data_IF_783948180631
#
_entry.id   IF_783948180631
#
_cell.length_a   1.000
_cell.length_b   1.000
_cell.length_c   1.000
_cell.angle_alpha   90.00
_cell.angle_beta   90.00
_cell.angle_gamma   90.00
#
_symmetry.space_group_name_H-M   'P 1'
#
loop_
_entity.id
_entity.type
_entity.pdbx_description
1 polymer ?
#
# COMPACT_ATOMS: atom_id res chain seq x y z
N UNK A 1 -22.79 12.19 17.65
CA UNK A 1 -22.05 11.59 18.74
C UNK A 1 -21.96 10.37 19.15
N UNK A 2 -21.40 9.64 18.62
CA UNK A 2 -21.44 8.28 19.38
C UNK A 2 -20.44 7.98 20.44
N UNK A 3 -20.20 8.04 21.60
CA UNK A 3 -19.30 7.49 22.41
C UNK A 3 -19.90 6.11 23.10
N UNK A 4 -18.59 5.34 23.08
CA UNK A 4 -18.59 3.99 23.79
C UNK A 4 -17.04 3.55 24.03
N UNK A 5 -16.66 2.30 24.68
CA UNK A 5 -15.67 1.89 24.62
C UNK A 5 -15.16 0.08 24.92
N UNK A 6 -14.40 0.03 24.07
CA UNK A 6 -13.94 -1.16 24.32
C UNK A 6 -13.57 -1.92 25.03
N UNK A 7 -13.50 -2.73 25.68
CA UNK A 7 -13.04 -4.02 26.55
C UNK A 7 -12.61 -5.22 26.04
N UNK A 8 -11.11 -5.24 26.27
CA UNK A 8 -10.74 -6.66 26.12
C UNK A 8 -9.72 -6.85 27.30
N UNK A 9 -9.19 -8.02 26.68
CA UNK A 9 -7.78 -8.56 28.19
C UNK A 9 -6.85 -7.77 27.58
N UNK A 10 -5.90 -7.36 26.46
CA UNK A 10 -5.03 -6.32 26.45
C UNK A 10 -5.22 -5.41 24.84
N UNK A 11 -4.33 -4.63 25.24
CA UNK A 11 -4.30 -3.33 24.40
C UNK A 11 -2.87 -3.19 23.91
N UNK A 12 -2.58 -2.81 22.56
CA UNK A 12 -0.95 -2.76 22.16
C UNK A 12 -1.42 -1.00 22.17
N UNK A 13 -1.07 -0.47 22.63
CA UNK A 13 -1.05 1.19 22.24
C UNK A 13 0.28 1.33 22.10
N UNK A 14 0.33 3.04 21.70
CA UNK A 14 1.32 3.74 21.66
C UNK A 14 2.32 3.81 22.83
N UNK A 15 1.67 4.06 24.13
CA UNK A 15 2.55 3.96 24.97
C UNK A 15 3.15 2.79 25.48
N UNK A 16 2.46 1.95 25.26
CA UNK A 16 3.27 0.55 25.49
C UNK A 16 1.59 -0.78 25.32
N UNK A 17 1.75 -1.73 26.09
CA UNK A 17 1.00 -2.86 26.76
C UNK A 17 0.08 -2.36 27.48
N UNK A 18 -1.20 -2.25 27.36
CA UNK A 18 -1.91 -2.64 28.38
C UNK A 18 -3.08 -3.52 28.78
N UNK A 19 -3.04 -3.73 30.13
CA UNK A 19 -3.89 -5.49 29.97
C UNK A 19 -5.41 -5.18 31.04
N UNK A 20 -6.36 -5.52 30.07
CA UNK A 20 -7.83 -5.69 30.55
C UNK A 20 -8.12 -3.75 30.59
N UNK A 21 -9.28 -3.54 31.02
CA UNK A 21 -9.46 -1.85 30.93
C UNK A 21 -10.56 -2.01 29.50
N UNK A 22 -10.25 -0.47 29.91
CA UNK A 22 -11.44 0.24 28.48
C UNK A 22 -11.12 1.48 27.28
N UNK A 23 -10.71 0.52 26.45
CA UNK A 23 -10.01 1.55 25.18
C UNK A 23 -11.62 2.93 24.84
N UNK A 24 -11.20 3.96 25.28
CA UNK A 24 -12.92 5.09 24.91
C UNK A 24 -12.33 5.23 23.31
N UNK A 25 -13.64 5.53 22.50
CA UNK A 25 -13.99 5.29 21.08
C UNK A 25 -15.23 6.88 21.45
N UNK A 26 -14.88 7.79 20.29
CA UNK A 26 -15.31 9.16 20.18
C UNK A 26 -15.63 9.56 18.68
N UNK A 27 -16.55 9.55 18.60
CA UNK A 27 -17.19 9.66 17.27
C UNK A 27 -16.00 8.83 15.90
N UNK A 28 -15.92 7.75 16.26
CA UNK A 28 -14.74 7.27 14.87
C UNK A 28 -13.42 6.98 15.67
N UNK A 29 -12.87 7.69 16.41
CA UNK A 29 -11.59 7.71 17.24
C UNK A 29 -11.26 7.33 18.28
N UNK A 30 -10.37 6.30 18.06
CA UNK A 30 -9.41 5.93 19.38
C UNK A 30 -9.02 7.25 20.56
N UNK A 31 -9.84 7.39 21.28
CA UNK A 31 -9.35 8.32 22.80
C UNK A 31 -8.43 7.67 23.92
N UNK A 32 -8.76 8.28 24.79
CA UNK A 32 -7.71 7.63 26.06
C UNK A 32 -8.10 6.02 26.46
N UNK A 33 -6.70 4.97 26.89
CA UNK A 33 -7.35 4.33 27.84
C UNK A 33 -7.19 4.45 29.39
N UNK A 34 -8.60 3.18 30.03
CA UNK A 34 -8.59 3.53 31.12
C UNK A 34 -9.09 2.30 31.80
N UNK A 35 -8.75 2.18 33.46
CA UNK A 35 -8.02 1.09 34.13
C UNK A 35 -9.92 0.82 34.77
N UNK A 36 -10.76 2.04 34.78
CA UNK A 36 -11.81 2.34 35.22
C UNK A 36 -13.22 2.10 34.46
N UNK A 37 -14.32 1.19 34.89
CA UNK A 37 -15.72 1.08 33.78
C UNK A 37 -16.24 2.76 33.31
N UNK A 38 -16.18 2.88 32.13
CA UNK A 38 -16.72 4.00 31.80
C UNK A 38 -18.35 3.90 31.98
N UNK A 39 -19.25 5.29 31.71
CA UNK A 39 -20.64 5.13 32.08
C UNK A 39 -21.17 5.18 30.55
N UNK A 40 -20.35 4.75 29.58
CA UNK A 40 -20.84 4.77 27.96
C UNK A 40 -20.86 3.16 27.57
N UNK A 41 -21.66 2.86 26.54
CA UNK A 41 -21.96 1.77 25.94
C UNK A 41 -20.70 1.12 26.07
N UNK A 42 -20.74 -0.34 26.28
CA UNK A 42 -19.43 -0.97 26.43
C UNK A 42 -19.67 -1.86 25.07
N UNK A 43 -18.44 -1.85 24.19
CA UNK A 43 -18.18 -3.13 23.08
C UNK A 43 -17.77 -4.12 23.24
N UNK A 44 -17.86 -5.30 23.92
CA UNK A 44 -17.27 -6.32 25.23
C UNK A 44 -16.76 -7.59 24.11
N UNK A 45 -14.98 -6.93 24.10
CA UNK A 45 -14.33 -8.28 23.26
C UNK A 45 -13.18 -8.98 24.31
N UNK A 46 -13.99 -9.00 25.42
CA UNK A 46 -12.92 -10.14 26.70
C UNK A 46 -12.58 -11.49 25.71
N UNK A 47 -11.36 -11.89 26.04
CA UNK A 47 -11.04 -13.08 25.19
C UNK A 47 -10.26 -12.92 24.23
N UNK A 48 -10.08 -11.36 23.85
CA UNK A 48 -9.29 -11.07 22.25
C UNK A 48 -8.25 -9.83 22.90
N UNK A 49 -7.49 -9.66 21.95
CA UNK A 49 -6.54 -8.59 22.18
C UNK A 49 -6.66 -7.65 21.16
N UNK A 50 -6.75 -6.12 21.28
CA UNK A 50 -6.76 -5.05 20.84
C UNK A 50 -5.41 -4.57 19.78
N UNK A 51 -5.37 -4.38 18.75
CA UNK A 51 -4.19 -4.05 18.13
C UNK A 51 -4.73 -2.83 17.12
N UNK A 52 -3.82 -1.99 16.81
CA UNK A 52 -3.71 -1.37 15.57
C UNK A 52 -3.65 -2.56 14.03
N UNK A 53 -4.48 -2.30 13.32
CA UNK A 53 -4.30 -2.95 12.23
C UNK A 53 -3.55 -3.40 11.20
N UNK A 54 -3.27 -4.12 10.54
CA UNK A 54 -1.59 -3.57 9.44
C UNK A 54 -2.39 -3.05 8.42
N UNK A 55 -1.13 -2.25 8.09
CA UNK A 55 -0.80 -1.79 6.90
C UNK A 55 -0.01 -2.39 5.49
N UNK A 56 -1.11 -2.95 4.42
CA UNK A 56 0.24 -3.37 3.68
C UNK A 56 0.15 -2.37 2.48
N UNK A 57 1.33 -1.90 1.99
CA UNK A 57 1.73 -0.92 0.86
C UNK A 57 2.62 -1.88 -0.19
N UNK A 58 1.87 -2.76 -0.39
CA UNK A 58 2.45 -3.29 -1.44
C UNK A 58 2.04 -5.15 -1.99
N UNK A 59 0.48 -5.20 -2.57
CA UNK A 59 -0.10 -6.68 -2.88
C UNK A 59 -1.13 -5.83 -4.41
N UNK A 60 -0.97 -7.09 -5.03
CA UNK A 60 -1.62 -6.91 -6.36
C UNK A 60 -2.73 -7.54 -6.41
N UNK A 61 -3.81 -7.95 -5.05
CA UNK A 61 -4.93 -8.66 -4.88
C UNK A 61 -5.04 -9.01 -3.70
N UNK A 62 -5.74 -9.72 -3.55
CA UNK A 62 -6.19 -10.88 -2.84
C UNK A 62 -7.55 -12.04 -2.68
N UNK A 63 -7.26 -13.14 -2.21
CA UNK A 63 -8.29 -13.58 -2.60
C UNK A 63 -9.15 -13.77 -4.20
N UNK A 64 -9.04 -14.58 -4.93
CA UNK A 64 -8.81 -14.62 -6.54
C UNK A 64 -9.09 -13.36 -7.28
N UNK A 65 -8.72 -12.35 -6.89
CA UNK A 65 -9.34 -10.78 -7.51
C UNK A 65 -7.52 -10.05 -7.65
N UNK A 66 -7.55 -9.64 -8.71
CA UNK A 66 -5.96 -8.90 -8.79
C UNK A 66 -5.97 -7.54 -9.27
N UNK A 67 -5.77 -6.48 -8.78
CA UNK A 67 -5.72 -5.03 -8.66
C UNK A 67 -5.55 -4.48 -10.07
N UNK A 68 -5.32 -5.09 -10.94
CA UNK A 68 -5.42 -5.06 -12.64
C UNK A 68 -6.88 -6.03 -13.55
N UNK A 69 -7.39 -6.34 -12.47
CA UNK A 69 -8.84 -6.82 -13.65
C UNK A 69 -9.65 -6.14 -14.23
N UNK A 70 -10.04 -4.92 -13.25
CA UNK A 70 -10.77 -3.82 -13.64
C UNK A 70 -11.97 -3.93 -13.78
N UNK A 71 -11.56 -4.80 -12.59
CA UNK A 71 -12.90 -5.29 -11.46
C UNK A 71 -12.90 -4.32 -9.97
N UNK A 72 -13.91 -3.30 -9.74
CA UNK A 72 -14.33 -2.72 -9.00
C UNK A 72 -15.09 -3.59 -7.89
N UNK A 73 -15.86 -4.61 -7.68
CA UNK A 73 -16.40 -5.25 -7.05
C UNK A 73 -15.24 -6.73 -6.11
N UNK A 74 -14.49 -7.03 -7.26
CA UNK A 74 -12.94 -7.58 -6.62
C UNK A 74 -11.80 -6.80 -6.03
N UNK A 75 -11.87 -5.26 -6.07
CA UNK A 75 -10.88 -4.47 -5.19
C UNK A 75 -12.03 -4.58 -3.56
N UNK A 76 -13.42 -4.68 -3.76
CA UNK A 76 -14.29 -4.84 -2.63
C UNK A 76 -14.33 -6.36 -1.52
N UNK A 77 -14.17 -7.06 -2.79
CA UNK A 77 -13.54 -8.55 -2.15
C UNK A 77 -12.34 -8.42 -1.46
N UNK A 78 -11.57 -8.01 -1.95
CA UNK A 78 -9.78 -7.78 -1.63
C UNK A 78 -9.52 -7.08 -0.29
N UNK A 79 -10.65 -6.14 -0.14
CA UNK A 79 -10.26 -5.18 1.15
C UNK A 79 -11.43 -6.01 2.14
N UNK A 80 -12.22 -6.33 1.92
CA UNK A 80 -13.21 -6.86 2.60
C UNK A 80 -12.64 -8.31 3.11
N UNK A 81 -11.41 -9.21 2.59
CA UNK A 81 -10.92 -10.37 3.40
C UNK A 81 -9.57 -9.79 3.71
N UNK A 82 -9.29 -9.29 3.39
CA UNK A 82 -7.58 -8.29 3.76
C UNK A 82 -8.34 -7.62 5.46
N UNK A 83 -9.33 -7.30 5.50
CA UNK A 83 -9.52 -6.55 6.75
C UNK A 83 -10.29 -7.91 7.86
N UNK A 84 -10.51 -9.12 7.87
CA UNK A 84 -10.96 -10.30 8.25
C UNK A 84 -9.51 -11.03 8.52
N UNK A 85 -8.70 -10.44 7.84
CA UNK A 85 -7.39 -10.97 8.60
C UNK A 85 -6.37 -10.14 9.00
N UNK A 86 -6.91 -9.10 9.20
CA UNK A 86 -6.18 -8.14 10.09
C UNK A 86 -5.62 -6.55 9.69
N UNK A 87 -5.60 -7.04 8.09
CA UNK A 87 -5.35 -5.59 7.40
C UNK A 87 -6.26 -4.93 7.07
N UNK A 88 -6.18 -3.73 7.88
CA UNK A 88 -7.43 -2.56 7.60
C UNK A 88 -6.94 -1.28 7.07
N UNK A 89 -5.66 -1.22 6.33
CA UNK A 89 -5.71 -0.04 4.87
C UNK A 89 -4.56 -0.69 4.19
N UNK A 90 -4.51 -0.46 2.75
CA UNK A 90 -3.68 -1.31 1.86
C UNK A 90 -3.33 0.24 0.57
N UNK A 91 -1.91 -0.40 0.05
CA UNK A 91 -1.99 0.45 -1.38
C UNK A 91 -2.61 -0.77 -2.08
N UNK A 92 -3.50 -0.91 -2.83
CA UNK A 92 -3.91 -1.79 -4.17
C UNK A 92 -2.73 -1.30 -5.66
N UNK A 93 -1.82 -2.21 -5.70
CA UNK A 93 -0.60 -2.59 -6.65
C UNK A 93 -1.00 -2.94 -7.62
N UNK A 94 -0.69 -1.92 -8.84
CA UNK A 94 -0.57 -2.64 -10.18
C UNK A 94 0.32 -3.41 -10.38
N UNK A 95 0.32 -4.45 -11.74
CA UNK A 95 1.15 -5.04 -12.18
C UNK A 95 1.71 -4.17 -13.68
N UNK A 96 3.25 -4.52 -14.15
CA UNK A 96 3.27 -4.11 -15.58
C UNK A 96 2.40 -4.78 -16.83
N UNK A 97 1.71 -3.69 -17.33
CA UNK A 97 0.62 -3.52 -18.52
C UNK A 97 0.80 -2.66 -19.35
N UNK A 98 0.31 -2.85 -20.33
CA UNK A 98 -0.04 -1.74 -21.28
C UNK A 98 -0.85 -0.46 -20.77
N UNK A 99 -0.09 0.78 -21.44
CA UNK A 99 -1.02 2.42 -20.61
C UNK A 99 -2.08 1.90 -20.50
N UNK A 100 -3.06 1.65 -21.31
CA UNK A 100 -4.49 1.82 -21.06
C UNK A 100 -5.00 0.87 -20.33
N UNK A 101 -4.52 -0.34 -20.20
CA UNK A 101 -4.61 -1.07 -19.09
C UNK A 101 -4.63 -0.69 -17.71
N UNK A 102 -3.71 -0.37 -17.63
CA UNK A 102 -2.83 0.58 -16.15
C UNK A 102 -3.73 1.48 -15.78
N UNK A 103 -4.11 2.83 -16.72
CA UNK A 103 -5.03 3.24 -16.60
C UNK A 103 -6.55 3.02 -16.44
N UNK A 104 -7.21 1.95 -17.04
CA UNK A 104 -8.58 0.85 -16.72
C UNK A 104 -8.49 0.58 -15.59
N UNK A 105 -7.09 -0.33 -14.51
CA UNK A 105 -7.17 0.02 -13.51
C UNK A 105 -7.15 0.48 -12.79
N UNK A 106 -6.39 1.70 -12.77
CA UNK A 106 -6.25 3.07 -11.78
C UNK A 106 -7.55 3.30 -11.62
N UNK A 107 -8.67 3.47 -12.57
CA UNK A 107 -10.08 3.75 -12.45
C UNK A 107 -10.96 2.94 -11.96
N UNK A 108 -11.14 1.57 -12.09
CA UNK A 108 -11.52 0.79 -11.02
C UNK A 108 -11.39 0.57 -9.72
N UNK A 109 -10.57 1.00 -9.50
CA UNK A 109 -9.90 1.03 -8.24
C UNK A 109 -10.48 2.35 -7.31
N UNK A 110 -10.13 3.54 -8.35
CA UNK A 110 -10.94 4.76 -7.99
C UNK A 110 -12.65 4.68 -7.62
N UNK A 111 -12.87 3.91 -8.64
CA UNK A 111 -14.55 4.09 -8.55
C UNK A 111 -14.60 3.23 -7.47
N UNK A 112 -14.22 1.72 -7.01
CA UNK A 112 -14.13 1.08 -5.60
C UNK A 112 -14.31 2.00 -4.85
N UNK A 113 -13.49 2.40 -4.12
CA UNK A 113 -13.25 3.73 -2.96
C UNK A 113 -14.24 4.65 -3.00
N UNK A 114 -14.89 5.58 -4.43
CA UNK A 114 -15.51 6.21 -4.59
C UNK A 114 -16.96 5.69 -4.07
N UNK A 115 -17.51 4.27 -4.77
CA UNK A 115 -18.60 3.66 -4.77
C UNK A 115 -18.64 3.25 -2.73
N UNK A 116 -18.06 3.35 -1.96
CA UNK A 116 -17.72 2.66 -0.20
C UNK A 116 -18.62 3.83 0.43
N UNK A 117 -19.69 3.17 0.80
CA UNK A 117 -20.37 4.11 1.94
C UNK A 117 -19.88 4.23 3.43
N UNK A 118 -20.52 4.99 4.08
CA UNK A 118 -20.20 4.52 5.43
C UNK A 118 -19.74 3.30 6.08
N UNK A 119 -20.75 2.57 6.31
CA UNK A 119 -20.98 1.26 6.79
C UNK A 119 -19.98 -0.12 6.22
N UNK A 120 -19.14 0.47 4.74
CA UNK A 120 -18.15 -0.51 4.36
C UNK A 120 -17.31 -0.67 5.57
N UNK A 121 -16.71 -2.51 5.87
CA UNK A 121 -16.67 -3.19 6.24
C UNK A 121 -14.73 -3.46 6.39
N UNK A 122 -14.79 -3.33 5.26
CA UNK A 122 -13.13 -3.64 4.36
C UNK A 122 -11.84 -2.46 4.64
N UNK A 123 -10.96 -3.40 4.28
CA UNK A 123 -9.57 -2.54 4.61
C UNK A 123 -9.31 -1.14 3.59
N UNK A 124 -9.24 0.14 4.37
CA UNK A 124 -9.32 0.85 3.53
C UNK A 124 -7.97 1.20 2.64
N UNK A 125 -8.52 1.66 1.19
CA UNK A 125 -7.71 2.01 0.17
C UNK A 125 -6.98 3.43 0.40
N UNK A 126 -5.89 3.43 0.98
CA UNK A 126 -5.12 4.88 1.22
C UNK A 126 -4.56 5.37 -0.20
N UNK A 127 -4.46 5.07 -1.29
CA UNK A 127 -3.63 5.57 -2.58
C UNK A 127 -3.63 4.17 -3.25
N UNK A 128 -2.76 4.30 -4.34
CA UNK A 128 -2.16 3.29 -5.35
C UNK A 128 -1.57 3.14 -5.74
N UNK A 129 -0.23 1.80 -5.59
CA UNK A 129 0.91 1.89 -5.94
C UNK A 129 0.97 1.45 -7.47
N UNK A 130 1.64 2.29 -8.30
CA UNK A 130 1.97 1.65 -9.72
C UNK A 130 3.09 0.56 -9.45
N UNK A 131 3.41 -0.68 -9.47
CA UNK A 131 4.34 -1.46 -10.10
C UNK A 131 4.74 -1.53 -11.64
N UNK A 132 5.90 -0.71 -11.66
CA UNK A 132 5.94 -0.96 -13.18
C UNK A 132 5.14 0.15 -14.41
N UNK A 133 5.01 0.37 -15.54
CA UNK A 133 5.89 -0.63 -16.48
C UNK A 133 7.64 -0.48 -16.53
N UNK A 134 8.29 0.66 -15.83
CA UNK A 134 9.26 1.27 -15.96
C UNK A 134 10.53 0.90 -15.06
N UNK A 135 10.51 -0.55 -15.40
CA UNK A 135 11.73 -1.43 -14.83
C UNK A 135 12.69 -2.28 -16.34
N UNK A 136 13.74 -2.24 -15.94
CA UNK A 136 14.43 -3.08 -16.50
C UNK A 136 14.34 -4.38 -16.61
N UNK A 137 14.45 -5.21 -18.07
CA UNK A 137 14.51 -6.49 -18.37
C UNK A 137 15.43 -7.35 -17.93
N UNK A 138 16.17 -7.25 -17.26
CA UNK A 138 17.31 -8.22 -16.62
C UNK A 138 16.67 -8.61 -15.17
N UNK A 139 15.85 -7.46 -14.80
CA UNK A 139 14.87 -7.80 -13.37
C UNK A 139 13.75 -7.78 -13.33
N UNK A 140 13.46 -8.05 -14.56
CA UNK A 140 11.64 -8.04 -14.74
C UNK A 140 11.17 -8.93 -14.04
N UNK A 141 11.57 -10.23 -13.47
CA UNK A 141 10.33 -10.24 -12.17
C UNK A 141 9.39 -11.61 -12.64
N UNK A 142 7.99 -11.09 -12.15
CA UNK A 142 7.20 -11.71 -13.13
C UNK A 142 6.60 -10.64 -13.26
N UNK A 143 6.86 -9.75 -13.92
CA UNK A 143 6.25 -8.48 -15.11
C UNK A 143 6.24 -8.47 -16.12
N UNK A 144 5.22 -8.84 -17.01
CA UNK A 144 5.64 -8.96 -18.38
C UNK A 144 6.68 -7.94 -19.03
N UNK A 145 7.24 -8.60 -19.75
CA UNK A 145 8.24 -7.96 -19.88
C UNK A 145 7.96 -6.97 -21.61
N UNK A 146 6.54 -7.66 -22.52
CA UNK A 146 6.40 -6.67 -23.48
C UNK A 146 6.03 -5.75 -23.15
N UNK A 147 5.92 -4.86 -21.87
CA UNK A 147 5.14 -3.85 -21.97
C UNK A 147 5.95 -3.05 -21.12
N UNK A 148 7.70 -3.63 -21.11
CA UNK A 148 8.46 -2.55 -20.23
C UNK A 148 8.68 -1.54 -21.40
N UNK A 149 8.89 0.23 -20.57
CA UNK A 149 9.30 1.66 -20.77
C UNK A 149 10.19 2.16 -20.43
N UNK A 150 9.92 3.44 -20.64
CA UNK A 150 10.73 4.14 -20.26
C UNK A 150 10.32 5.08 -19.28
N UNK A 151 10.49 5.48 -18.01
CA UNK A 151 9.79 6.58 -17.04
C UNK A 151 9.33 7.76 -17.84
N UNK A 152 7.88 8.29 -17.53
CA UNK A 152 7.27 9.42 -18.55
C UNK A 152 6.80 9.56 -17.37
N UNK A 153 6.50 11.34 -17.23
CA UNK A 153 5.45 12.04 -16.81
C UNK A 153 4.48 12.04 -16.99
N UNK A 154 4.37 12.13 -18.45
CA UNK A 154 3.29 12.63 -19.22
C UNK A 154 1.72 11.39 -19.17
N UNK A 155 3.00 10.22 -19.35
CA UNK A 155 2.04 8.64 -18.56
C UNK A 155 1.59 8.53 -17.87
N UNK A 156 2.15 9.04 -16.69
CA UNK A 156 1.62 8.92 -14.99
C UNK A 156 0.70 10.00 -15.24
N UNK A 157 0.39 11.22 -15.70
CA UNK A 157 -0.17 11.92 -15.70
C UNK A 157 -1.81 11.59 -15.72
N UNK A 158 -1.65 10.54 -16.50
CA UNK A 158 -2.93 10.10 -17.45
C UNK A 158 -3.25 9.26 -16.41
N UNK A 159 -2.48 8.38 -15.67
CA UNK A 159 -2.91 7.45 -15.17
C UNK A 159 -3.38 8.20 -13.46
N UNK A 160 -3.10 9.21 -13.24
CA UNK A 160 -3.17 9.59 -11.98
C UNK A 160 -4.58 10.55 -11.81
N UNK A 161 -4.93 11.03 -13.59
CA UNK A 161 -6.31 11.46 -13.98
C UNK A 161 -7.43 10.50 -13.65
N UNK A 162 -6.76 9.24 -13.72
CA UNK A 162 -7.63 8.36 -14.60
C UNK A 162 -8.31 7.92 -12.88
N UNK A 163 -7.19 7.75 -11.81
CA UNK A 163 -6.92 7.05 -10.68
C UNK A 163 -7.65 8.76 -9.65
N UNK A 164 -8.75 9.63 -10.47
CA UNK A 164 -8.58 10.88 -9.56
C UNK A 164 -7.99 11.12 -8.44
N UNK A 165 -6.02 11.50 -8.69
CA UNK A 165 -5.59 11.77 -8.01
C UNK A 165 -5.09 10.77 -6.51
N UNK A 166 -5.24 9.36 -6.62
CA UNK A 166 -4.59 8.44 -5.78
C UNK A 166 -3.83 7.40 -5.77
N UNK A 167 -2.93 8.01 -7.01
CA UNK A 167 -1.70 7.49 -6.95
C UNK A 167 -0.60 8.08 -5.75
N UNK A 168 -0.28 7.48 -5.06
CA UNK A 168 0.53 7.92 -3.87
C UNK A 168 2.11 7.46 -4.25
N UNK A 169 2.13 6.06 -4.80
CA UNK A 169 3.64 5.62 -4.94
C UNK A 169 3.88 5.20 -6.14
N UNK A 170 5.17 5.22 -7.15
CA UNK A 170 5.41 4.51 -8.23
C UNK A 170 6.77 4.01 -8.35
N UNK A 171 6.93 2.85 -8.81
CA UNK A 171 8.58 2.42 -9.02
C UNK A 171 8.69 2.22 -10.77
N UNK A 172 10.27 2.31 -10.30
CA UNK A 172 11.05 2.43 -11.50
C UNK A 172 12.94 1.86 -11.29
N UNK A 173 12.96 1.63 -12.06
CA UNK A 173 14.69 1.32 -12.50
C UNK A 173 15.42 2.50 -12.62
N UNK A 174 16.28 2.84 -12.15
CA UNK A 174 16.58 3.82 -11.94
C UNK A 174 17.73 4.14 -12.72
N UNK A 175 18.54 3.25 -13.65
CA UNK A 175 19.17 3.17 -15.14
C UNK A 175 18.34 3.58 -16.08
N UNK A 176 17.37 3.58 -16.26
CA UNK A 176 16.04 3.43 -17.51
C UNK A 176 16.32 5.45 -18.11
N UNK A 177 16.05 5.33 -18.76
CA UNK A 177 16.42 6.76 -19.93
C UNK A 177 14.91 7.51 -18.70
N UNK A 178 15.28 8.74 -18.85
CA UNK A 178 14.32 9.81 -17.97
C UNK A 178 13.98 9.21 -16.29
N UNK A 179 14.44 8.50 -15.29
CA UNK A 179 14.55 8.17 -14.36
C UNK A 179 14.41 9.11 -13.51
N UNK A 180 15.44 10.08 -13.00
CA UNK A 180 15.86 10.94 -12.09
C UNK A 180 15.00 12.24 -12.63
N UNK A 181 14.74 12.22 -14.18
CA UNK A 181 13.41 13.48 -14.14
C UNK A 181 12.18 13.38 -13.74
N UNK A 182 11.47 11.75 -14.03
CA UNK A 182 10.44 11.48 -13.74
C UNK A 182 10.56 11.37 -12.00
N UNK A 183 11.78 11.00 -11.25
CA UNK A 183 11.65 10.98 -9.60
C UNK A 183 11.38 12.51 -9.22
N UNK A 184 11.99 13.74 -10.06
CA UNK A 184 11.82 14.79 -9.63
C UNK A 184 10.12 15.53 -9.61
N UNK A 185 9.77 15.57 -10.95
CA UNK A 185 8.47 15.72 -11.56
C UNK A 185 7.59 14.68 -10.35
N UNK A 186 7.65 13.52 -10.23
CA UNK A 186 6.76 12.81 -8.64
C UNK A 186 6.87 13.07 -7.67
N UNK A 187 8.04 14.07 -7.27
CA UNK A 187 8.69 13.76 -5.76
C UNK A 187 7.65 15.50 -5.29
N UNK A 188 8.08 16.36 -6.84
CA UNK A 188 7.16 17.45 -7.00
C UNK A 188 5.82 17.74 -6.97
N UNK A 189 5.02 16.82 -6.95
CA UNK A 189 3.64 16.46 -6.97
C UNK A 189 2.95 14.89 -5.78
N UNK A 190 4.08 15.48 -4.79
CA UNK A 190 4.10 14.43 -3.59
C UNK A 190 4.04 13.11 -3.62
N UNK A 191 4.05 12.58 -4.65
CA UNK A 191 3.97 11.19 -4.67
C UNK A 191 5.76 10.45 -4.47
N UNK A 192 5.41 9.59 -3.77
CA UNK A 192 6.39 8.68 -3.14
C UNK A 192 7.43 7.79 -4.76
N UNK A 193 8.90 8.40 -4.92
CA UNK A 193 9.32 7.37 -5.98
C UNK A 193 9.76 6.04 -5.39
N UNK A 194 9.94 4.78 -6.03
CA UNK A 194 10.48 3.61 -5.19
C UNK A 194 11.24 3.06 -6.51
N UNK A 195 12.52 2.59 -6.43
CA UNK A 195 13.68 2.23 -6.76
C UNK A 195 13.65 0.47 -6.52
N UNK A 196 13.24 0.16 -8.10
CA UNK A 196 12.68 -1.16 -7.88
C UNK A 196 13.31 -2.19 -9.04
N UNK A 197 12.80 -3.43 -9.24
CA UNK A 197 13.56 -4.22 -10.56
C UNK A 197 14.45 -3.20 -11.59
N UNK A 198 15.78 -3.16 -11.08
CA UNK A 198 16.50 -2.33 -11.36
C UNK A 198 18.14 -3.11 -11.32
N UNK A 199 18.52 -2.80 -12.28
CA UNK A 199 20.23 -3.03 -12.26
C UNK A 199 20.93 -1.46 -12.20
N UNK A 200 20.12 -1.27 -12.02
CA UNK A 200 21.35 0.27 -11.50
C UNK A 200 22.04 0.57 -10.84
N UNK A 201 23.95 0.89 -11.25
CA UNK A 201 24.79 0.94 -10.23
C UNK A 201 24.75 2.26 -9.56
N UNK A 202 25.58 2.37 -8.44
CA UNK A 202 25.07 2.93 -6.85
C UNK A 202 25.12 4.50 -7.41
N UNK A 203 25.95 5.03 -8.38
CA UNK A 203 25.66 6.57 -8.92
C UNK A 203 24.25 6.94 -9.55
N UNK A 204 23.83 5.68 -10.35
CA UNK A 204 22.27 5.67 -10.92
C UNK A 204 21.37 6.02 -9.50
N UNK A 205 21.14 5.20 -9.08
CA UNK A 205 20.72 5.02 -7.57
C UNK A 205 20.63 6.23 -7.27
N UNK A 206 21.69 6.98 -6.87
CA UNK A 206 22.22 8.36 -6.26
C UNK A 206 21.67 9.32 -6.74
N UNK A 207 21.59 9.43 -7.99
CA UNK A 207 20.74 10.16 -9.19
C UNK A 207 19.92 10.50 -8.48
N UNK A 208 18.87 9.16 -8.75
CA UNK A 208 17.38 8.95 -8.80
C UNK A 208 17.21 9.70 -7.32
N UNK A 209 17.71 9.14 -6.09
CA UNK A 209 17.40 9.32 -4.69
C UNK A 209 17.99 11.33 -4.41
N UNK A 210 18.86 11.98 -4.94
CA UNK A 210 19.07 13.40 -5.15
C UNK A 210 17.69 14.02 -5.89
N UNK A 211 17.14 13.05 -6.72
CA UNK A 211 16.40 13.77 -7.52
C UNK A 211 14.73 13.36 -6.66
N UNK A 212 14.66 13.12 -4.99
CA UNK A 212 13.39 12.85 -4.99
C UNK A 212 12.70 11.47 -4.59
N UNK A 213 13.57 10.62 -5.25
CA UNK A 213 13.40 8.50 -5.07
C UNK A 213 13.55 8.62 -3.09
N UNK A 214 12.48 8.16 -2.76
CA UNK A 214 12.45 8.00 -1.18
C UNK A 214 12.41 6.37 -0.65
N UNK A 215 12.28 5.94 -1.77
CA UNK A 215 12.02 4.30 -1.39
C UNK A 215 12.54 2.85 -2.28
N UNK A 216 12.97 2.17 -2.07
CA UNK A 216 13.03 0.23 -2.61
C UNK A 216 11.97 -0.51 -2.31
N UNK A 217 11.85 -1.13 -4.04
CA UNK A 217 10.84 -1.83 -3.44
C UNK A 217 11.55 -3.12 -3.23
N UNK A 218 11.04 -4.05 -2.87
CA UNK A 218 12.01 -5.48 -2.49
C UNK A 218 12.84 -5.56 -1.52
N UNK A 219 13.24 -4.78 -1.03
CA UNK A 219 14.32 -4.85 0.07
C UNK A 219 14.70 -5.77 0.71
N UNK A 220 13.98 -6.11 1.51
CA UNK A 220 14.23 -7.57 2.39
C UNK A 220 14.24 -8.80 1.38
N UNK A 221 13.40 -8.86 -0.15
CA UNK A 221 13.99 -10.02 -0.85
C UNK A 221 16.06 -10.15 -0.77
N UNK A 222 16.33 -8.30 -1.06
CA UNK A 222 17.48 -8.43 -1.39
C UNK A 222 18.57 -8.61 -0.15
N UNK A 223 18.16 -8.51 1.03
CA UNK A 223 18.70 -9.06 2.27
C UNK A 223 18.84 -10.27 2.54
N UNK A 224 17.58 -10.77 1.90
CA UNK A 224 17.83 -12.41 1.75
C UNK A 224 18.79 -13.47 0.91
N UNK A 225 19.17 -12.62 -0.42
CA UNK A 225 20.18 -13.11 -1.35
C UNK A 225 21.22 -12.53 -1.07
N UNK A 226 21.44 -11.59 -0.04
CA UNK A 226 23.06 -10.89 0.59
C UNK A 226 23.44 -11.74 1.32
N UNK A 227 22.64 -12.68 2.34
CA UNK A 227 22.78 -13.12 3.61
C UNK A 227 23.57 -15.34 3.20
N UNK A 228 24.74 -15.23 3.48
CA UNK A 228 25.17 -16.64 2.69
C UNK A 228 24.74 -17.75 3.81
N UNK A 229 24.19 -17.25 5.10
CA UNK A 229 23.99 -18.57 5.64
C UNK A 229 22.08 -18.89 5.21
N UNK A 230 21.49 -18.17 4.82
CA UNK A 230 20.32 -18.28 4.27
C UNK A 230 20.07 -19.69 3.15
N UNK A 231 21.14 -19.34 2.09
CA UNK A 231 21.19 -19.93 0.96
C UNK A 231 21.21 -21.71 1.34
N UNK A 232 21.65 -22.01 2.38
CA UNK A 232 21.41 -23.28 3.03
C UNK A 232 20.09 -23.64 3.60
N UNK A 233 19.07 -22.77 3.62
CA UNK A 233 17.80 -23.33 4.25
C UNK A 233 16.44 -23.49 3.09
N UNK A 234 16.83 -23.37 1.96
CA UNK A 234 15.99 -23.31 0.44
C UNK A 234 16.12 -24.59 -0.36
#
# INVERSE_FOLDING_TARGET
MSTYAIKADKFFLPAGPQLGGYLMVEDGVFGAWQADEPSCEIKDYTGSWIAPGMVDTHIHGFYNHSTTDNDPEGIDISSTELARRGTTSWLPTTFTDGVEQIKDACAAIAQADEGRGPDFCGARIQGIYLEGPFFTMKHVGAQNPAYLIDPSEEVFDQWQEAAGGRIVKSAMAAERDGAAAYAAALNAKGVVTSIGHSDATYDECIAAINAGASCFTHTLSLIHISEPTRHAQI
#
